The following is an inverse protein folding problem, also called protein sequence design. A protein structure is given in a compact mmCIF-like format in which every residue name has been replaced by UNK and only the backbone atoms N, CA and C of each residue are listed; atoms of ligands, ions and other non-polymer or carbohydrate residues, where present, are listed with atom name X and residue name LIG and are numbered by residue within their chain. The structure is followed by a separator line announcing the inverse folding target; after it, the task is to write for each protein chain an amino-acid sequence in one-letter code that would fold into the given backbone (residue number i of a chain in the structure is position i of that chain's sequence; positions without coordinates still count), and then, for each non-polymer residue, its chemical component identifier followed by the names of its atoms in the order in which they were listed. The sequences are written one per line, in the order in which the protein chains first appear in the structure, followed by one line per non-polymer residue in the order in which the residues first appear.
data_IF_649495020262
#
_entry.id   IF_649495020262
#
_cell.length_a   1.000
_cell.length_b   1.000
_cell.length_c   1.000
_cell.angle_alpha   90.00
_cell.angle_beta   90.00
_cell.angle_gamma   90.00
#
_symmetry.space_group_name_H-M   'P 1'
#
loop_
_entity.id
_entity.type
_entity.pdbx_description
1 polymer ?
#
# COMPACT_ATOMS: atom_id res chain seq x y z
N UNK A 1 -3.39 3.95 -8.43
CA UNK A 1 -2.34 4.46 -9.01
C UNK A 1 -2.28 5.43 -9.41
N UNK A 2 -1.32 6.13 -9.68
CA UNK A 2 -1.23 7.56 -10.82
C UNK A 2 -1.02 7.02 -12.26
N UNK A 3 -0.72 6.10 -12.86
CA UNK A 3 -0.43 5.57 -13.74
C UNK A 3 -0.52 4.09 -14.27
N UNK A 4 -0.88 3.69 -15.36
CA UNK A 4 -1.36 2.44 -16.21
C UNK A 4 0.17 1.60 -15.88
N UNK A 5 1.85 2.54 -16.82
CA UNK A 5 2.97 1.72 -16.43
C UNK A 5 3.85 2.65 -16.15
N UNK A 6 4.77 2.13 -15.70
CA UNK A 6 6.48 2.51 -15.16
C UNK A 6 7.21 3.57 -16.52
N UNK A 7 6.40 3.33 -17.55
CA UNK A 7 7.24 4.69 -18.77
C UNK A 7 6.18 5.71 -18.78
N UNK A 8 4.60 5.23 -18.24
CA UNK A 8 4.15 6.76 -18.32
C UNK A 8 4.59 7.65 -17.02
N UNK A 9 4.94 7.01 -15.84
CA UNK A 9 5.13 7.66 -14.71
C UNK A 9 6.36 8.14 -14.81
N UNK A 10 7.59 7.38 -15.41
CA UNK A 10 8.72 8.18 -15.55
C UNK A 10 8.63 9.63 -16.41
N UNK A 11 7.98 9.21 -17.82
CA UNK A 11 7.24 10.47 -18.76
C UNK A 11 7.03 12.04 -17.95
N UNK A 12 5.46 11.59 -17.04
CA UNK A 12 5.20 12.13 -16.21
C UNK A 12 6.14 13.23 -15.44
N UNK A 13 6.95 12.12 -14.56
CA UNK A 13 7.83 12.80 -13.56
C UNK A 13 8.84 13.87 -14.01
N UNK A 14 9.45 13.29 -15.58
CA UNK A 14 10.11 14.58 -16.46
C UNK A 14 9.50 15.29 -16.92
N UNK A 15 8.52 15.39 -17.24
CA UNK A 15 7.47 16.66 -17.52
C UNK A 15 7.26 17.74 -16.47
N UNK A 16 7.09 17.43 -15.10
CA UNK A 16 6.63 17.85 -14.00
C UNK A 16 7.85 18.19 -13.95
N UNK A 17 9.60 18.42 -13.79
CA UNK A 17 10.59 18.33 -13.68
C UNK A 17 11.20 19.28 -14.59
N UNK A 18 10.81 19.35 -16.09
CA UNK A 18 10.73 20.37 -17.04
C UNK A 18 9.97 21.64 -16.42
N UNK A 19 9.19 21.87 -16.42
CA UNK A 19 7.95 22.55 -16.11
C UNK A 19 8.38 23.50 -14.64
N UNK A 20 9.73 23.04 -13.97
CA UNK A 20 9.33 23.05 -12.49
C UNK A 20 8.21 23.20 -11.46
N UNK A 21 7.52 22.07 -11.65
CA UNK A 21 6.60 21.95 -10.89
C UNK A 21 6.37 20.32 -10.26
N UNK A 22 5.38 20.36 -8.96
CA UNK A 22 5.66 19.02 -8.51
C UNK A 22 4.70 17.83 -8.72
N UNK A 23 4.48 16.65 -8.46
CA UNK A 23 3.55 15.84 -8.60
C UNK A 23 3.64 14.95 -7.39
N UNK A 24 2.85 14.49 -7.08
CA UNK A 24 2.33 13.94 -5.82
C UNK A 24 1.27 12.51 -6.14
N UNK A 25 1.56 11.58 -5.49
CA UNK A 25 0.57 10.22 -6.09
C UNK A 25 -0.30 10.39 -4.89
N UNK A 26 -2.03 10.36 -5.07
CA UNK A 26 -2.72 10.77 -3.82
C UNK A 26 -3.09 10.03 -2.73
N UNK A 27 -2.13 9.12 -2.54
CA UNK A 27 -1.91 7.90 -1.51
C UNK A 27 -2.27 8.71 -0.08
N UNK A 28 -3.57 9.04 0.13
CA UNK A 28 -3.74 9.66 1.61
C UNK A 28 -3.90 8.82 2.87
N UNK A 29 -3.60 7.82 2.96
CA UNK A 29 -4.08 6.96 3.83
C UNK A 29 -2.67 7.10 4.76
N UNK A 30 -1.26 7.27 4.30
CA UNK A 30 -0.30 7.47 4.78
C UNK A 30 0.17 8.72 5.36
N UNK A 31 -0.49 9.34 5.65
CA UNK A 31 -0.90 10.82 6.41
C UNK A 31 -1.43 10.44 7.70
N UNK A 32 -2.25 9.16 7.84
CA UNK A 32 -3.05 8.89 8.84
C UNK A 32 -2.02 8.51 10.12
N UNK A 33 -2.24 9.10 11.13
CA UNK A 33 -1.52 8.85 12.59
C UNK A 33 -1.31 7.78 13.21
N UNK A 34 -2.26 6.41 12.74
CA UNK A 34 -2.31 5.40 12.98
C UNK A 34 -1.10 4.88 12.46
N UNK A 35 -0.41 5.52 10.97
CA UNK A 35 0.81 4.60 10.38
C UNK A 35 2.03 4.83 10.99
N UNK A 36 2.05 6.61 11.39
CA UNK A 36 3.17 6.45 12.63
C UNK A 36 3.49 5.93 13.50
N UNK A 37 1.80 5.38 14.54
CA UNK A 37 2.43 5.16 15.95
C UNK A 37 2.56 3.43 15.37
N UNK A 38 2.33 2.78 13.93
CA UNK A 38 2.87 1.69 14.13
C UNK A 38 4.51 1.32 13.66
N UNK A 39 4.82 2.28 13.16
CA UNK A 39 6.23 2.81 12.99
C UNK A 39 7.18 2.77 14.15
N UNK A 40 6.40 3.48 15.42
CA UNK A 40 7.09 3.26 16.42
C UNK A 40 7.03 2.51 17.37
N UNK A 41 5.92 1.64 17.09
CA UNK A 41 6.42 0.49 17.61
C UNK A 41 6.91 -0.50 17.14
N UNK A 42 7.05 -0.91 15.83
CA UNK A 42 8.12 -1.35 14.90
C UNK A 42 9.36 -0.82 15.41
N UNK A 43 9.93 0.77 15.62
CA UNK A 43 10.73 0.75 15.58
C UNK A 43 11.69 0.81 17.15
N UNK A 44 10.35 0.19 18.15
CA UNK A 44 10.53 0.06 19.71
C UNK A 44 11.39 -0.91 19.53
N UNK A 45 10.91 -2.37 19.11
CA UNK A 45 11.08 -3.62 18.70
C UNK A 45 9.85 -4.18 20.10
N UNK A 46 8.92 -3.56 19.19
CA UNK A 46 7.89 -4.06 20.21
C UNK A 46 7.23 -5.77 19.41
N UNK A 47 7.56 -6.03 18.52
CA UNK A 47 7.46 -7.45 17.68
C UNK A 47 8.46 -8.04 16.90
N UNK A 48 9.65 -7.64 17.54
CA UNK A 48 10.44 -8.56 17.05
C UNK A 48 11.40 -7.78 16.04
N UNK A 49 11.78 -9.20 15.29
CA UNK A 49 12.74 -8.81 13.63
C UNK A 49 11.17 -9.07 13.03
N UNK A 50 11.13 -7.67 12.25
CA UNK A 50 10.18 -7.80 11.32
C UNK A 50 10.44 -8.66 10.07
N UNK A 51 9.61 -9.58 9.89
CA UNK A 51 9.48 -10.83 8.87
C UNK A 51 8.75 -10.51 7.90
N UNK A 52 6.74 -10.83 8.28
CA UNK A 52 6.19 -10.66 7.29
C UNK A 52 4.80 -9.43 6.91
N UNK A 53 4.02 -9.22 6.24
CA UNK A 53 3.45 -8.01 5.81
C UNK A 53 1.76 -8.71 5.11
N UNK A 54 0.97 -8.82 5.64
CA UNK A 54 -0.34 -9.09 4.85
C UNK A 54 -1.19 -8.26 4.58
N UNK A 55 -1.64 -7.75 3.69
CA UNK A 55 -2.38 -7.03 3.69
C UNK A 55 -3.69 -7.47 2.72
N UNK A 56 -5.08 -6.59 2.69
CA UNK A 56 -6.08 -7.18 1.73
C UNK A 56 -6.78 -5.68 2.04
N UNK A 57 -7.26 -5.61 0.77
CA UNK A 57 -8.76 -4.41 0.51
C UNK A 57 -9.44 -4.98 -0.96
N UNK A 58 -10.43 -5.15 -0.19
CA UNK A 58 -11.68 -5.22 -0.94
C UNK A 58 -13.09 -4.85 -0.52
N UNK A 59 -13.88 -4.71 -2.10
CA UNK A 59 -15.21 -4.30 -1.19
C UNK A 59 -16.38 -5.19 -2.45
N UNK A 60 -17.49 -4.89 -1.13
CA UNK A 60 -18.69 -4.56 -2.61
C UNK A 60 -18.81 -4.50 -3.93
N UNK A 61 -19.59 -5.25 -5.00
CA UNK A 61 -19.17 -4.60 -6.65
C UNK A 61 -20.08 -3.47 -6.54
N UNK A 62 -19.41 -2.73 -7.59
CA UNK A 62 -19.81 -1.42 -7.92
C UNK A 62 -20.88 -0.87 -8.88
N UNK A 63 -21.79 -0.26 -8.88
CA UNK A 63 -22.74 -0.21 -10.15
C UNK A 63 -22.00 -0.65 -11.35
N UNK A 64 -22.94 -1.36 -12.45
CA UNK A 64 -22.38 -1.45 -13.64
C UNK A 64 -22.08 -0.06 -14.19
N UNK A 65 -21.22 -0.02 -15.01
CA UNK A 65 -20.75 1.46 -16.07
C UNK A 65 -19.74 2.10 -14.90
N UNK A 66 -19.54 2.20 -13.78
CA UNK A 66 -18.29 2.31 -12.93
C UNK A 66 -17.36 2.36 -13.94
N UNK A 67 -16.29 3.50 -13.61
CA UNK A 67 -14.64 3.69 -14.41
C UNK A 67 -13.89 2.70 -13.87
N UNK A 68 -14.29 2.28 -12.57
CA UNK A 68 -13.20 1.00 -12.04
C UNK A 68 -13.68 -0.12 -13.42
N UNK A 69 -14.29 -0.13 -14.36
CA UNK A 69 -15.14 -1.34 -15.04
C UNK A 69 -14.79 -1.13 -16.51
N UNK A 70 -14.17 0.36 -16.98
CA UNK A 70 -13.42 0.29 -17.93
C UNK A 70 -12.06 0.65 -18.24
N UNK A 71 -11.33 -0.31 -18.82
CA UNK A 71 -10.16 -0.64 -19.10
C UNK A 71 -9.58 0.35 -20.00
N UNK A 72 -9.83 1.21 -21.02
CA UNK A 72 -9.69 2.38 -22.06
C UNK A 72 -9.45 3.46 -20.77
N UNK A 73 -9.70 3.76 -19.55
CA UNK A 73 -9.78 4.75 -18.55
C UNK A 73 -8.96 3.81 -17.34
N UNK A 74 -8.32 2.98 -17.49
CA UNK A 74 -7.34 2.52 -16.38
C UNK A 74 -7.99 1.63 -15.46
N UNK A 75 -9.47 1.50 -15.70
CA UNK A 75 -10.09 0.35 -15.27
C UNK A 75 -9.11 -0.37 -14.10
N UNK A 76 -10.09 -1.24 -13.56
CA UNK A 76 -9.52 -2.62 -12.51
C UNK A 76 -9.12 -2.31 -11.55
N UNK A 77 -8.91 -3.01 -10.01
CA UNK A 77 -8.87 -3.35 -8.73
C UNK A 77 -7.57 -3.14 -8.63
N UNK A 78 -6.73 -3.77 -9.21
CA UNK A 78 -5.30 -3.44 -8.43
C UNK A 78 -4.57 -2.39 -8.69
N UNK A 79 -5.37 -1.34 -9.30
CA UNK A 79 -5.52 0.16 -9.66
C UNK A 79 -5.98 0.77 -8.90
N UNK A 80 -7.19 0.37 -8.47
CA UNK A 80 -7.99 1.01 -7.39
C UNK A 80 -8.20 0.59 -5.70
N UNK A 81 -7.71 -0.67 -5.92
CA UNK A 81 -7.80 -1.20 -4.48
C UNK A 81 -6.31 -2.14 -4.39
N UNK A 82 -5.61 -2.99 -5.16
CA UNK A 82 -4.84 -3.46 -5.09
C UNK A 82 -3.16 -2.53 -4.34
N UNK A 83 -3.30 -1.56 -5.34
CA UNK A 83 -2.06 -0.90 -5.20
C UNK A 83 -1.84 0.20 -3.43
N UNK A 84 -3.26 -0.28 -2.83
CA UNK A 84 -2.95 0.39 -1.35
C UNK A 84 -1.79 -0.40 -0.70
N UNK A 85 -2.28 -2.10 -0.04
CA UNK A 85 -1.56 -2.59 0.53
C UNK A 85 -0.47 -2.87 -0.38
N UNK A 86 0.36 -2.90 -1.42
CA UNK A 86 1.43 -3.03 -2.37
C UNK A 86 2.64 -1.57 -1.57
N UNK A 87 1.56 -0.34 -1.39
CA UNK A 87 2.27 0.87 -0.81
C UNK A 87 2.01 1.02 0.47
N UNK A 88 1.65 0.03 1.16
CA UNK A 88 1.72 -0.14 2.82
C UNK A 88 2.39 -1.15 3.27
N UNK A 89 3.14 -2.19 1.99
CA UNK A 89 4.00 -3.00 2.11
C UNK A 89 5.37 -2.25 2.22
N UNK A 90 5.66 -1.37 1.43
CA UNK A 90 6.67 -0.90 1.28
C UNK A 90 7.21 0.41 2.47
N UNK A 91 6.07 0.77 2.33
CA UNK A 91 5.70 1.87 3.31
C UNK A 91 6.39 1.28 4.72
N UNK A 92 6.02 0.41 4.98
CA UNK A 92 6.33 -0.53 6.90
C UNK A 92 7.65 -1.31 6.52
N UNK A 93 7.90 -1.99 5.70
CA UNK A 93 9.76 -2.55 5.31
C UNK A 93 10.47 -1.32 5.31
N UNK A 94 9.66 -0.04 4.78
CA UNK A 94 10.59 0.99 4.60
C UNK A 94 11.99 0.44 3.20
N UNK A 95 11.60 -0.11 2.41
CA UNK A 95 12.23 -0.97 1.37
C UNK A 95 11.52 -0.99 0.28
N UNK A 96 12.22 -0.53 -1.21
CA UNK A 96 11.45 -1.38 -2.20
C UNK A 96 11.65 -2.88 -2.38
N UNK A 97 10.24 -3.66 -2.79
CA UNK A 97 10.58 -5.23 -2.90
C UNK A 97 11.90 -5.64 -4.59
N UNK A 98 12.16 -7.02 -4.22
CA UNK A 98 12.96 -7.23 -5.12
C UNK A 98 12.16 -8.16 -6.21
N UNK A 99 11.10 -8.87 -5.97
CA UNK A 99 10.26 -9.36 -7.22
C UNK A 99 8.79 -9.54 -6.23
N UNK A 100 8.63 -9.61 -7.85
CA UNK A 100 6.54 -9.52 -7.61
C UNK A 100 6.31 -10.92 -8.04
N UNK A 101 5.25 -11.99 -7.50
CA UNK A 101 5.03 -12.79 -8.37
C UNK A 101 3.28 -12.47 -7.85
N UNK A 102 2.38 -12.84 -9.25
CA UNK A 102 1.14 -12.36 -9.28
C UNK A 102 0.26 -12.90 -9.79
N UNK A 103 -1.05 -13.18 -9.04
CA UNK A 103 -2.16 -13.84 -9.94
C UNK A 103 -3.85 -12.92 -9.64
N UNK A 104 -4.03 -12.57 -11.15
CA UNK A 104 -5.42 -11.55 -11.15
C UNK A 104 -6.08 -12.84 -11.78
N UNK A 105 -7.66 -12.38 -11.41
CA UNK A 105 -8.96 -12.89 -12.29
C UNK A 105 -9.15 -11.30 -13.24
N UNK A 106 -9.34 -11.79 -14.18
CA UNK A 106 -10.01 -11.03 -15.03
C UNK A 106 -11.10 -11.11 -15.61
N UNK A 107 -12.25 -10.31 -15.43
CA UNK A 107 -13.45 -10.15 -15.50
C UNK A 107 -13.83 -10.02 -17.13
N UNK A 108 -14.44 -11.53 -17.71
CA UNK A 108 -14.52 -11.56 -19.59
C UNK A 108 -15.23 -10.71 -20.19
N UNK A 109 -16.67 -9.57 -19.19
CA UNK A 109 -16.85 -8.45 -19.85
C UNK A 109 -16.32 -7.12 -20.43
N UNK A 110 -15.77 -6.69 -19.07
CA UNK A 110 -15.56 -5.46 -18.85
C UNK A 110 -13.34 -5.56 -19.36
N UNK A 111 -12.52 -7.17 -19.27
CA UNK A 111 -11.45 -7.36 -19.45
C UNK A 111 -10.59 -6.45 -18.41
N UNK A 112 -10.74 -5.77 -17.10
CA UNK A 112 -10.37 -5.56 -16.30
C UNK A 112 -10.00 -6.54 -15.18
N UNK A 113 -9.04 -6.85 -14.69
CA UNK A 113 -8.78 -7.52 -13.17
C UNK A 113 -9.67 -7.23 -12.23
N UNK A 114 -10.66 -8.10 -11.36
CA UNK A 114 -11.40 -7.96 -10.40
C UNK A 114 -11.06 -8.39 -8.99
N UNK A 115 -10.36 -9.29 -9.06
CA UNK A 115 -9.31 -9.61 -7.97
C UNK A 115 -7.88 -10.26 -7.97
N UNK A 116 -7.30 -10.20 -6.84
CA UNK A 116 -5.83 -10.94 -7.24
C UNK A 116 -5.51 -11.03 -5.60
N UNK A 117 -3.88 -11.96 -5.54
CA UNK A 117 -3.44 -12.33 -5.13
C UNK A 117 -2.14 -12.01 -5.26
N UNK A 118 -1.14 -11.24 -4.56
CA UNK A 118 0.66 -11.45 -5.21
C UNK A 118 1.43 -11.53 -3.39
N UNK A 119 2.38 -11.91 -3.81
CA UNK A 119 3.54 -11.86 -3.07
C UNK A 119 4.69 -11.21 -3.58
N UNK A 120 5.10 -10.58 -2.70
CA UNK A 120 6.36 -9.91 -2.84
C UNK A 120 7.64 -10.25 -1.98
N UNK A 121 8.71 -10.31 -2.59
CA UNK A 121 9.92 -10.39 -1.54
C UNK A 121 10.84 -9.24 -1.47
N UNK A 122 11.07 -9.00 -0.53
CA UNK A 122 12.52 -8.02 0.16
C UNK A 122 13.79 -8.57 0.99
N UNK A 123 14.86 -7.79 0.81
CA UNK A 123 16.08 -7.88 1.30
C UNK A 123 15.73 -8.63 2.91
N UNK A 124 16.46 -9.74 3.12
CA UNK A 124 16.35 -10.19 4.63
C UNK A 124 15.30 -10.77 4.54
N UNK A 125 15.04 -11.82 3.33
CA UNK A 125 13.83 -12.52 3.30
C UNK A 125 12.64 -12.44 3.78
N UNK A 126 12.29 -11.03 3.77
CA UNK A 126 10.89 -10.30 4.31
C UNK A 126 9.80 -10.44 3.25
N UNK A 127 8.66 -10.72 3.63
CA UNK A 127 7.63 -11.22 2.49
C UNK A 127 6.39 -9.99 2.97
N UNK A 128 5.76 -10.13 1.69
CA UNK A 128 4.46 -8.71 1.97
C UNK A 128 3.26 -10.04 1.05
N UNK A 129 2.05 -10.47 1.29
CA UNK A 129 0.89 -10.95 1.15
C UNK A 129 0.11 -10.12 1.00
N UNK A 130 -0.47 -10.15 -0.27
CA UNK A 130 -1.48 -8.75 -0.81
C UNK A 130 -2.32 -9.51 -1.46
N UNK A 131 -3.50 -9.19 -1.26
CA UNK A 131 -5.18 -9.75 -1.61
C UNK A 131 -5.94 -8.36 -2.00
N UNK A 132 -6.40 -8.66 -3.03
CA UNK A 132 -7.81 -7.65 -3.31
C UNK A 132 -8.51 -8.13 -4.21
N UNK A 133 -9.84 -7.10 -3.83
CA UNK A 133 -11.29 -8.08 -4.32
C UNK A 133 -12.70 -6.93 -4.75
N UNK A 134 -12.63 -6.71 -5.84
CA UNK A 134 -14.20 -6.58 -5.99
C UNK A 134 -15.24 -7.30 -5.65
N UNK A 135 -16.56 -6.79 -5.40
CA UNK A 135 -17.90 -7.95 -5.11
C UNK A 135 -17.36 -9.26 -4.13
N UNK A 136 -16.54 -8.50 -2.80
CA UNK A 136 -16.74 -9.20 -1.51
C UNK A 136 -16.49 -8.08 -0.41
N UNK A 137 -16.41 -8.74 0.77
CA UNK A 137 -16.86 -8.39 2.10
C UNK A 137 -15.56 -7.32 2.29
N UNK A 138 -15.98 -6.44 3.11
CA UNK A 138 -15.47 -5.10 3.23
C UNK A 138 -13.93 -5.86 3.84
N UNK A 139 -13.14 -5.23 3.03
CA UNK A 139 -11.59 -4.85 4.28
C UNK A 139 -10.80 -4.28 3.90
N UNK A 140 -10.17 -3.42 4.50
CA UNK A 140 -9.27 -2.61 4.15
C UNK A 140 -8.02 -2.90 5.29
N UNK A 141 -7.68 -3.52 5.48
CA UNK A 141 -6.42 -4.03 6.99
C UNK A 141 -5.27 -4.79 6.39
N UNK A 142 -4.62 -4.23 7.27
CA UNK A 142 -2.94 -5.04 6.89
C UNK A 142 -2.96 -5.86 8.39
N UNK A 143 -1.68 -6.56 8.46
CA UNK A 143 -1.35 -7.50 9.47
C UNK A 143 0.69 -7.14 9.18
N UNK A 144 1.44 -7.22 10.38
CA UNK A 144 2.58 -6.96 10.27
C UNK A 144 3.15 -8.22 11.20
N UNK A 145 3.62 -8.90 11.26
CA UNK A 145 4.56 -10.11 11.60
C UNK A 145 5.80 -10.16 11.87
N UNK A 146 6.32 -10.19 13.65
CA UNK A 146 7.73 -9.69 13.73
C UNK A 146 8.03 -11.06 14.68
N UNK A 147 9.43 -11.53 15.02
CA UNK A 147 9.64 -12.78 15.87
C UNK A 147 9.24 -12.98 16.96
N UNK A 148 8.36 -11.87 17.78
CA UNK A 148 7.89 -11.73 19.23
C UNK A 148 6.44 -11.32 18.84
N UNK A 149 5.76 -10.83 17.90
CA UNK A 149 4.64 -10.06 17.80
C UNK A 149 3.69 -10.26 17.06
N UNK A 150 2.65 -9.46 16.39
CA UNK A 150 1.78 -9.24 15.46
C UNK A 150 1.13 -7.38 15.71
N UNK A 151 1.40 -6.78 14.79
CA UNK A 151 0.16 -6.03 14.71
C UNK A 151 -0.60 -5.71 13.53
N UNK A 152 -1.59 -5.49 14.23
CA UNK A 152 -3.28 -5.55 13.49
C UNK A 152 -3.74 -4.14 13.46
N UNK A 153 -4.04 -4.05 11.87
CA UNK A 153 -5.34 -2.51 11.55
C UNK A 153 -6.66 -3.38 10.77
N UNK A 154 -7.34 -3.19 11.24
CA UNK A 154 -8.73 -3.43 10.30
C UNK A 154 -9.26 -2.12 9.51
N UNK A 155 -8.90 -0.97 9.55
CA UNK A 155 -8.98 0.44 8.79
C UNK A 155 -7.84 0.57 8.52
N UNK A 156 -7.06 0.25 7.64
CA UNK A 156 -5.72 0.98 7.29
C UNK A 156 -5.71 1.97 5.98
N UNK A 157 -6.70 1.98 5.26
CA UNK A 157 -6.07 2.51 4.20
C UNK A 157 -7.66 3.78 3.42
N UNK A 158 -9.09 3.18 3.73
CA UNK A 158 -9.89 4.31 3.84
C UNK A 158 -10.34 4.51 5.09
N UNK A 159 -10.33 5.51 5.76
CA UNK A 159 -10.40 6.07 7.47
C UNK A 159 -11.48 7.14 6.90
N UNK A 160 -12.88 7.32 7.50
CA UNK A 160 -13.56 8.49 7.62
C UNK A 160 -12.72 9.92 8.61
N UNK A 161 -12.63 10.96 8.50
CA UNK A 161 -11.91 11.91 9.57
C UNK A 161 -12.57 11.81 10.50
N UNK A 162 -13.35 11.44 10.94
CA UNK A 162 -13.75 11.37 12.27
C UNK A 162 -13.98 9.79 12.67
N UNK A 163 -13.47 9.04 11.86
CA UNK A 163 -12.98 7.73 12.89
C UNK A 163 -12.23 7.29 13.61
N UNK A 164 -12.46 6.98 14.78
CA UNK A 164 -11.43 6.55 16.02
C UNK A 164 -11.05 5.48 15.67
N UNK A 165 -9.27 4.98 14.99
CA UNK A 165 -8.91 3.77 14.89
C UNK A 165 -8.38 2.96 15.86
N UNK A 166 -8.24 1.74 15.58
CA UNK A 166 -7.60 0.60 16.46
C UNK A 166 -6.09 0.05 16.18
N UNK A 167 -5.30 0.31 16.77
CA UNK A 167 -4.07 -0.49 15.86
C UNK A 167 -4.13 -2.16 17.19
N UNK A 168 -4.18 -3.26 17.03
CA UNK A 168 -4.09 -4.24 18.11
C UNK A 168 -2.64 -4.30 18.17
N UNK A 169 -1.87 -4.79 19.30
CA UNK A 169 -0.37 -5.72 19.23
C UNK A 169 -0.57 -6.62 20.44
N UNK A 170 -0.31 -7.84 19.68
CA UNK A 170 -0.57 -9.11 20.04
C UNK A 170 1.27 -9.11 19.97
N UNK A 171 1.25 -9.98 21.59
CA UNK A 171 2.70 -10.38 21.70
C UNK A 171 3.16 -11.36 22.86
N UNK A 172 4.08 -12.48 22.91
CA UNK A 172 4.13 -13.03 23.46
C UNK A 172 5.11 -12.37 25.32
N UNK A 173 4.81 -13.65 26.32
CA UNK A 173 5.27 -12.98 27.47
C UNK A 173 6.28 -13.90 27.91
N UNK A 174 7.35 -13.89 28.06
CA UNK A 174 8.26 -14.61 28.76
C UNK A 174 8.74 -15.91 28.18
N UNK A 175 8.67 -15.59 26.62
CA UNK A 175 9.42 -16.41 25.57
C UNK A 175 8.18 -17.72 25.98
N UNK A 176 6.80 -17.50 26.38
CA UNK A 176 5.93 -18.79 26.50
C UNK A 176 4.54 -18.12 25.43
N UNK A 177 5.23 -19.09 24.27
CA UNK A 177 4.21 -19.24 23.29
C UNK A 177 2.95 -19.08 23.94
N UNK A 178 2.47 -19.87 24.49
CA UNK A 178 1.13 -19.74 25.21
C UNK A 178 0.41 -18.58 25.76
N UNK A 179 1.48 -17.64 26.75
CA UNK A 179 1.30 -16.59 27.36
C UNK A 179 1.25 -15.45 26.12
N UNK A 180 0.00 -15.30 25.37
CA UNK A 180 -0.10 -14.37 24.41
C UNK A 180 -0.96 -12.99 25.28
N UNK A 181 -0.35 -11.42 25.10
CA UNK A 181 -0.55 -10.35 25.68
C UNK A 181 -1.49 -10.02 24.50
N UNK A 182 -2.44 -8.89 24.43
CA UNK A 182 -2.87 -7.82 23.51
C UNK A 182 -3.04 -6.38 23.72
N UNK A 183 -2.29 -5.69 23.11
CA UNK A 183 -2.51 -4.37 23.59
C UNK A 183 -3.19 -3.12 22.35
N UNK A 184 -3.97 -2.83 23.00
CA UNK A 184 -5.21 -2.09 21.61
C UNK A 184 -4.89 -0.29 22.06
N UNK A 185 -4.57 0.74 20.74
CA UNK A 185 -4.09 1.64 20.97
C UNK A 185 -5.25 2.44 20.00
N UNK A 186 -5.98 3.09 20.90
CA UNK A 186 -6.90 3.70 20.26
C UNK A 186 -6.05 5.00 19.35
N UNK A 187 -6.39 5.49 18.12
CA UNK A 187 -6.28 6.56 17.44
C UNK A 187 -6.78 8.00 16.97
N UNK A 188 -6.77 9.04 17.36
CA UNK A 188 -7.92 9.67 17.41
C UNK A 188 -7.96 9.98 15.81
N UNK A 189 -9.32 10.89 16.12
CA UNK A 189 -10.02 11.04 14.55
C UNK A 189 -8.97 11.83 13.64
N UNK A 190 -8.14 11.64 12.50
CA UNK A 190 -7.71 12.32 11.76
C UNK A 190 -8.13 12.39 10.24
N UNK A 191 -8.16 13.60 9.13
CA UNK A 191 -8.17 14.27 8.52
C UNK A 191 -7.15 13.73 7.57
N UNK A 192 -6.81 12.68 7.08
CA UNK A 192 -5.48 12.42 6.16
C UNK A 192 -5.55 12.94 4.72
N UNK A 193 -6.85 13.17 4.21
CA UNK A 193 -6.72 13.83 2.86
C UNK A 193 -6.15 15.71 3.16
N UNK A 194 -6.40 16.12 4.35
CA UNK A 194 -5.87 17.21 4.33
C UNK A 194 -4.78 17.46 5.12
N UNK A 195 -4.35 16.31 5.47
CA UNK A 195 -2.96 16.48 6.00
C UNK A 195 -2.03 15.82 4.85
N UNK A 196 -2.31 15.36 4.20
CA UNK A 196 -1.76 14.92 2.38
C UNK A 196 -1.75 16.24 1.33
N UNK A 197 -2.72 17.08 1.58
CA UNK A 197 -2.74 18.08 0.89
C UNK A 197 -1.61 19.61 2.02
N UNK A 198 -1.86 19.36 2.85
CA UNK A 198 -1.28 20.12 3.66
C UNK A 198 0.37 20.35 3.77
N UNK A 199 0.96 19.07 3.30
CA UNK A 199 2.53 18.25 3.42
C UNK A 199 2.69 18.68 2.09
N UNK A 200 1.92 18.86 0.97
CA UNK A 200 2.54 19.05 -0.20
C UNK A 200 2.63 20.39 -0.70
N UNK A 201 1.50 21.30 -0.13
CA UNK A 201 1.53 22.70 -0.03
C UNK A 201 2.67 23.28 0.28
N UNK A 202 2.97 22.31 2.11
CA UNK A 202 4.09 22.95 2.28
C UNK A 202 5.47 22.59 2.08
N UNK A 203 5.59 21.81 1.02
CA UNK A 203 6.83 21.72 0.59
C UNK A 203 7.12 22.11 -0.34
N UNK A 204 5.88 22.72 -1.44
CA UNK A 204 5.82 23.25 -2.75
C UNK A 204 6.03 24.99 -2.21
N UNK A 205 5.38 25.14 -0.94
CA UNK A 205 6.14 26.79 -0.35
C UNK A 205 6.91 26.84 0.08
N UNK A 206 8.16 26.12 0.07
CA UNK A 206 9.55 25.50 0.78
C UNK A 206 9.21 26.20 2.06
N UNK A 207 8.29 25.68 2.96
CA UNK A 207 8.12 26.04 4.44
C UNK A 207 8.44 25.02 5.17
N UNK A 208 8.31 23.41 4.62
CA UNK A 208 9.20 22.74 5.80
C UNK A 208 8.98 21.35 3.85
N UNK A 209 10.19 20.67 4.33
CA UNK A 209 10.50 19.41 3.56
C UNK A 209 10.21 18.18 4.05
N UNK A 210 8.86 17.75 2.94
CA UNK A 210 8.20 16.14 3.31
C UNK A 210 9.03 15.33 3.92
N UNK A 211 8.81 14.53 4.38
CA UNK A 211 9.35 13.17 4.79
C UNK A 211 9.34 12.22 3.93
N UNK A 212 8.76 12.19 2.01
CA UNK A 212 8.61 11.47 0.94
C UNK A 212 8.90 12.74 0.13
N UNK A 213 10.01 11.78 -0.79
CA UNK A 213 10.03 12.16 -1.73
C UNK A 213 9.06 12.13 -3.20
N UNK A 214 8.08 12.91 -3.15
CA UNK A 214 6.72 12.63 -4.00
C UNK A 214 7.27 12.12 -5.21
N UNK A 215 7.92 12.51 -6.11
CA UNK A 215 8.12 12.10 -7.19
C UNK A 215 8.91 10.04 -7.09
N UNK A 216 9.60 10.20 -6.22
CA UNK A 216 10.22 9.14 -6.10
C UNK A 216 9.16 7.70 -5.82
N UNK A 217 8.38 8.06 -4.91
CA UNK A 217 7.19 7.64 -4.23
C UNK A 217 6.57 6.89 -5.54
N UNK A 218 6.37 8.16 -6.48
CA UNK A 218 5.57 7.55 -7.44
C UNK A 218 6.06 6.47 -8.78
N UNK A 219 7.38 7.07 -8.57
CA UNK A 219 7.79 6.12 -9.64
C UNK A 219 7.98 4.59 -9.53
N UNK A 220 8.59 4.64 -8.13
CA UNK A 220 8.48 3.23 -7.46
C UNK A 220 6.97 2.79 -7.46
N UNK A 221 6.05 3.19 -6.81
CA UNK A 221 4.99 3.11 -7.24
C UNK A 221 4.49 2.08 -8.46
N UNK A 222 4.69 2.81 -9.48
CA UNK A 222 4.41 2.57 -10.55
C UNK A 222 5.38 1.41 -11.39
N UNK A 223 6.80 1.30 -10.57
CA UNK A 223 7.65 0.51 -11.26
C UNK A 223 6.84 -1.33 -10.41
N UNK A 224 6.35 -1.17 -9.58
CA UNK A 224 5.78 -2.37 -8.73
C UNK A 224 4.92 -3.16 -9.30
N UNK A 225 3.49 -1.44 -9.58
CA UNK A 225 2.21 -1.87 -10.16
C UNK A 225 2.70 -2.75 -12.01
N UNK A 226 3.92 -1.94 -12.25
CA UNK A 226 4.03 -2.57 -13.87
C UNK A 226 4.33 -4.04 -13.45
N UNK A 227 5.47 -4.32 -12.46
CA UNK A 227 5.90 -5.59 -12.33
C UNK A 227 4.67 -6.74 -11.66
N UNK A 228 3.45 -6.54 -11.23
CA UNK A 228 2.54 -6.75 -10.89
C UNK A 228 1.68 -7.15 -12.53
N UNK A 229 1.70 -6.64 -13.24
CA UNK A 229 0.39 -6.70 -14.41
C UNK A 229 1.73 -8.03 -15.45
N UNK A 230 3.15 -7.48 -15.27
CA UNK A 230 3.77 -8.22 -16.11
C UNK A 230 4.05 -9.73 -15.53
N UNK A 231 3.84 -9.86 -14.21
CA UNK A 231 4.29 -11.30 -13.34
C UNK A 231 2.75 -12.35 -13.76
N UNK A 232 1.69 -10.95 -13.82
CA UNK A 232 0.12 -11.87 -13.62
C UNK A 232 -0.26 -12.33 -15.24
N UNK A 233 0.62 -11.35 -16.37
CA UNK A 233 0.96 -11.68 -17.62
C UNK A 233 1.51 -12.94 -18.34
N UNK A 234 2.70 -13.00 -17.54
CA UNK A 234 3.84 -14.12 -17.93
C UNK A 234 3.31 -15.24 -17.47
N UNK A 235 2.63 -15.18 -15.76
CA UNK A 235 2.73 -16.17 -15.01
C UNK A 235 3.72 -16.73 -14.38
N UNK A 236 4.90 -15.57 -14.25
CA UNK A 236 6.29 -15.76 -13.83
C UNK A 236 6.34 -14.92 -12.40
N UNK A 237 7.51 -15.15 -11.61
CA UNK A 237 7.86 -14.18 -10.57
C UNK A 237 8.53 -13.28 -11.71
N UNK A 238 8.59 -11.53 -11.56
CA UNK A 238 9.03 -10.50 -12.02
C UNK A 238 10.01 -10.24 -11.09
N UNK A 239 11.13 -9.52 -11.54
CA UNK A 239 12.43 -8.80 -10.73
C UNK A 239 11.94 -7.53 -10.80
N UNK A 240 12.34 -6.39 -9.72
CA UNK A 240 11.92 -4.56 -9.93
C UNK A 240 13.30 -4.84 -10.87
N UNK A 241 14.50 -4.96 -10.72
CA UNK A 241 15.17 -4.79 -11.85
C UNK A 241 15.17 -5.27 -13.34
N UNK A 242 14.39 -5.88 -13.68
CA UNK A 242 13.79 -6.20 -15.41
C UNK A 242 12.89 -4.47 -15.51
N UNK A 243 12.06 -4.10 -14.68
CA UNK A 243 11.49 -2.85 -15.08
C UNK A 243 11.87 -1.85 -15.07
N UNK A 244 12.43 -1.64 -16.72
CA UNK A 244 13.04 -0.32 -17.35
C UNK A 244 12.74 1.15 -17.81
#
# INVERSE_FOLDING_TARGET
SATDSFTSAKEMVECSKNNNVRIMEGFMFRFHTQHKKVKELINNNKIGDLDSFYGSFGFPSFPEGDIRYNKELGGGFLNDSGCYPICASRMIFDQEPLSVFSHNSIDSKTGVDVKGTSILTYKNNKTANITYANGNYYQAKYEVWGSEGVISLDRAYSVPSDFITKINLQYNVENNWAGRKNKFFEIPPTDHFLKMIDSFCMEITNKKKSQFNFEEELLNQAKVMTAHRLSNSTHKEVWLSEII
#
